data_IF_738065515306
#
_entry.id   IF_738065515306
#
_cell.length_a   1.000
_cell.length_b   1.000
_cell.length_c   1.000
_cell.angle_alpha   90.00
_cell.angle_beta   90.00
_cell.angle_gamma   90.00
#
_symmetry.space_group_name_H-M   'P 1'
#
loop_
_entity.id
_entity.type
_entity.pdbx_description
1 polymer ?
#
# COMPACT_ATOMS: atom_id res chain seq x y z
N UNK A 1 -14.41 29.48 23.30
CA UNK A 1 -15.19 27.69 24.15
C UNK A 1 -15.50 27.95 24.93
N UNK A 2 -16.63 27.79 25.21
CA UNK A 2 -17.41 28.08 26.92
C UNK A 2 -17.32 26.91 27.48
N UNK A 3 -16.82 26.76 28.55
CA UNK A 3 -15.95 25.78 29.78
C UNK A 3 -18.04 24.86 30.01
N UNK A 4 -18.25 23.83 29.03
CA UNK A 4 -19.32 23.26 30.36
C UNK A 4 -18.62 22.61 30.78
N UNK A 5 -19.70 22.48 31.93
CA UNK A 5 -19.38 21.72 32.90
C UNK A 5 -19.54 20.29 33.00
N UNK A 6 -17.96 19.56 32.60
CA UNK A 6 -17.31 18.30 32.28
C UNK A 6 -17.92 17.64 33.74
N UNK A 7 -19.07 17.44 33.61
CA UNK A 7 -19.68 16.28 34.59
C UNK A 7 -18.54 15.11 35.09
N UNK A 8 -17.66 15.35 36.15
CA UNK A 8 -16.66 14.30 36.53
C UNK A 8 -16.90 13.10 36.48
N UNK A 9 -16.32 11.57 36.41
CA UNK A 9 -16.75 10.21 36.04
C UNK A 9 -17.39 10.40 38.20
N UNK A 10 -16.85 11.07 39.23
CA UNK A 10 -17.31 10.58 40.61
C UNK A 10 -18.76 11.68 40.49
N UNK A 11 -18.66 12.50 40.27
CA UNK A 11 -20.23 13.08 40.24
C UNK A 11 -21.57 12.24 39.37
N UNK A 12 -21.07 11.84 38.42
CA UNK A 12 -21.65 11.05 37.77
C UNK A 12 -22.29 9.44 38.24
N UNK A 13 -21.10 9.24 39.21
CA UNK A 13 -21.84 7.89 39.73
C UNK A 13 -22.46 8.44 41.17
N UNK A 14 -22.19 9.48 42.05
CA UNK A 14 -23.20 9.66 42.50
C UNK A 14 -24.29 9.92 42.17
N UNK A 15 -24.64 11.28 41.47
CA UNK A 15 -25.89 11.21 40.62
C UNK A 15 -26.64 9.85 40.27
N UNK A 16 -25.82 9.20 39.23
CA UNK A 16 -26.76 7.81 37.96
C UNK A 16 -26.14 6.63 38.78
N UNK A 17 -25.43 6.66 39.85
CA UNK A 17 -25.06 5.27 40.28
C UNK A 17 -24.63 4.02 38.96
N UNK A 18 -25.11 2.99 38.79
CA UNK A 18 -25.01 2.48 38.13
C UNK A 18 -25.35 2.08 36.57
N UNK A 19 -25.76 3.58 36.52
CA UNK A 19 -26.47 4.55 34.43
C UNK A 19 -25.52 4.89 33.92
N UNK A 20 -24.22 4.66 33.92
CA UNK A 20 -23.15 5.33 33.71
C UNK A 20 -22.60 5.19 32.32
N UNK A 21 -21.93 5.71 31.71
CA UNK A 21 -21.22 5.04 30.11
C UNK A 21 -20.19 6.12 30.58
N UNK A 22 -18.90 5.45 29.88
CA UNK A 22 -17.50 6.49 29.95
C UNK A 22 -17.26 6.10 27.91
N UNK A 23 -16.42 7.03 27.47
CA UNK A 23 -15.50 7.06 26.51
C UNK A 23 -14.51 7.20 27.18
N UNK A 24 -13.59 6.14 26.76
CA UNK A 24 -11.81 6.64 27.43
C UNK A 24 -10.92 6.39 26.43
N UNK A 25 -9.87 6.65 26.55
CA UNK A 25 -8.65 6.33 25.62
C UNK A 25 -7.58 5.69 26.42
N UNK A 26 -7.04 4.47 25.23
CA UNK A 26 -5.70 3.65 25.31
C UNK A 26 -4.72 4.35 24.30
N UNK A 27 -3.35 4.72 25.06
CA UNK A 27 -2.69 5.59 24.31
C UNK A 27 -1.37 5.15 24.33
N UNK A 28 -0.44 4.87 23.72
CA UNK A 28 1.12 5.61 23.63
C UNK A 28 1.54 6.73 23.62
N UNK A 29 2.14 7.05 24.97
CA UNK A 29 2.58 8.81 25.25
C UNK A 29 4.03 9.33 23.77
N UNK A 30 4.48 7.61 23.69
CA UNK A 30 5.44 7.78 22.52
C UNK A 30 5.29 7.90 21.27
N UNK A 31 4.76 6.77 21.04
CA UNK A 31 4.29 7.06 19.34
C UNK A 31 2.78 7.72 19.15
N UNK A 32 2.02 8.57 19.98
CA UNK A 32 0.85 9.01 20.07
C UNK A 32 -0.49 7.76 19.26
N UNK A 33 0.26 6.95 19.25
CA UNK A 33 -1.12 5.91 18.81
C UNK A 33 -1.84 5.57 19.81
N UNK A 34 -3.20 5.41 19.75
CA UNK A 34 -4.07 5.40 20.71
C UNK A 34 -5.41 4.88 19.81
N UNK A 35 -6.23 4.16 20.64
CA UNK A 35 -7.48 3.17 20.91
C UNK A 35 -8.39 4.23 21.32
N UNK A 36 -9.58 4.01 21.34
CA UNK A 36 -10.56 4.95 21.69
C UNK A 36 -11.57 3.49 21.91
N UNK A 37 -12.55 3.39 23.28
CA UNK A 37 -13.03 2.54 23.61
C UNK A 37 -14.37 3.14 24.22
N UNK A 38 -15.43 2.14 24.60
CA UNK A 38 -16.61 2.76 25.57
C UNK A 38 -16.46 1.72 26.55
N UNK A 39 -17.36 2.12 27.92
CA UNK A 39 -17.52 1.05 28.57
C UNK A 39 -18.71 1.27 29.53
N UNK A 40 -20.18 0.96 29.88
CA UNK A 40 -21.11 0.77 30.60
C UNK A 40 -20.50 0.01 32.10
N UNK A 41 -19.52 -0.54 32.35
CA UNK A 41 -18.82 -1.69 33.20
C UNK A 41 -18.28 -0.55 34.71
N UNK A 42 -17.95 0.25 35.12
CA UNK A 42 -17.51 1.41 35.60
C UNK A 42 -17.73 0.76 37.63
N UNK A 43 -16.50 0.45 38.25
CA UNK A 43 -16.80 -0.26 39.56
C UNK A 43 -16.73 0.91 40.31
N UNK A 44 -18.08 0.98 41.73
CA UNK A 44 -18.01 1.59 42.85
C UNK A 44 -16.30 3.39 42.37
N UNK A 45 -15.50 2.53 42.76
CA UNK A 45 -14.08 3.58 42.91
C UNK A 45 -13.65 4.28 41.26
N UNK A 46 -14.70 4.73 40.38
CA UNK A 46 -14.61 4.85 38.92
C UNK A 46 -13.25 4.21 38.29
N UNK A 47 -13.05 2.88 38.45
CA UNK A 47 -12.14 2.14 38.07
C UNK A 47 -13.19 1.27 36.44
N UNK A 48 -12.27 1.82 35.13
CA UNK A 48 -13.38 1.02 34.19
C UNK A 48 -12.43 -0.19 34.23
N UNK A 49 -13.51 -1.31 34.26
CA UNK A 49 -12.85 -2.75 34.13
C UNK A 49 -12.63 -3.34 32.79
N UNK A 50 -12.89 -2.53 31.77
CA UNK A 50 -12.48 -3.53 30.64
C UNK A 50 -11.31 -2.76 30.22
N UNK A 51 -11.16 -1.92 30.77
CA UNK A 51 -9.22 -1.36 30.73
C UNK A 51 -8.54 -2.84 30.73
N UNK A 52 -8.52 -3.29 32.24
CA UNK A 52 -8.04 -4.26 32.37
C UNK A 52 -7.44 -5.75 31.25
N UNK A 53 -9.04 -5.60 31.06
CA UNK A 53 -9.10 -6.47 29.70
C UNK A 53 -8.20 -5.95 27.90
N UNK A 54 -8.25 -4.74 27.72
CA UNK A 54 -7.07 -4.65 26.86
C UNK A 54 -5.88 -5.04 27.10
N UNK A 55 -5.33 -4.34 28.35
CA UNK A 55 -3.91 -4.79 29.25
C UNK A 55 -3.47 -6.00 29.31
N UNK A 56 -4.39 -6.74 29.25
CA UNK A 56 -3.98 -8.12 29.45
C UNK A 56 -4.09 -9.25 27.89
N UNK A 57 -4.90 -8.35 27.41
CA UNK A 57 -4.66 -8.78 25.58
C UNK A 57 -3.45 -8.33 25.09
N UNK A 58 -2.88 -6.59 25.24
CA UNK A 58 -1.98 -6.27 25.08
C UNK A 58 -0.36 -7.19 25.49
N UNK A 59 -0.69 -7.26 26.76
CA UNK A 59 -0.07 -8.46 27.70
C UNK A 59 -0.02 -10.01 26.32
N UNK A 60 -1.32 -10.50 25.98
CA UNK A 60 -1.01 -11.76 25.80
C UNK A 60 -1.02 -11.74 23.81
N UNK A 61 -0.75 -10.33 23.50
CA UNK A 61 0.05 -10.14 22.42
C UNK A 61 -1.54 -10.73 20.84
N UNK A 62 -2.63 -10.46 21.90
CA UNK A 62 -4.01 -10.32 21.05
C UNK A 62 -5.02 -9.34 21.11
N UNK A 63 -4.30 -8.05 21.17
CA UNK A 63 -5.06 -7.06 21.34
C UNK A 63 -5.81 -6.65 19.79
N UNK A 64 -7.26 -6.11 19.71
CA UNK A 64 -8.04 -5.88 18.52
C UNK A 64 -6.92 -4.58 17.74
N UNK A 65 -6.55 -4.10 18.48
CA UNK A 65 -5.84 -3.24 17.68
C UNK A 65 -4.18 -3.26 17.34
N UNK A 66 -4.23 -3.80 16.13
CA UNK A 66 -2.55 -3.71 16.04
C UNK A 66 -1.82 -2.75 16.12
N UNK A 67 -2.39 -1.39 15.93
CA UNK A 67 -0.66 -0.82 16.32
C UNK A 67 -0.97 -0.68 17.31
N UNK A 68 -1.84 -0.50 17.83
CA UNK A 68 -1.74 -0.51 19.88
C UNK A 68 -0.61 -1.60 20.52
N UNK A 69 -0.80 -2.66 19.63
CA UNK A 69 -0.20 -4.20 20.31
C UNK A 69 1.40 -4.22 19.62
N UNK A 70 1.61 -3.24 18.28
CA UNK A 70 3.27 -2.99 18.26
C UNK A 70 4.25 -1.69 18.87
N UNK A 71 3.16 -1.27 19.26
CA UNK A 71 3.74 0.18 20.20
C UNK A 71 4.14 -0.16 21.47
N UNK A 72 2.72 -1.46 22.29
CA UNK A 72 3.22 -2.02 23.31
C UNK A 72 4.53 -2.87 22.95
N UNK A 73 4.94 -3.84 22.24
CA UNK A 73 5.65 -4.64 22.11
C UNK A 73 6.79 -3.81 21.79
N UNK A 74 7.16 -2.64 21.25
CA UNK A 74 8.14 -1.88 21.15
C UNK A 74 8.28 -1.31 22.23
N UNK A 75 7.51 -0.67 23.21
CA UNK A 75 8.06 0.43 24.14
C UNK A 75 7.30 -0.06 25.91
N UNK A 76 6.75 -1.50 25.48
CA UNK A 76 6.42 -1.91 27.29
C UNK A 76 5.33 -1.24 28.00
N UNK A 77 4.86 -1.86 29.05
CA UNK A 77 3.58 -1.18 29.82
C UNK A 77 3.82 0.19 29.96
N UNK A 78 4.79 0.67 30.62
CA UNK A 78 4.98 1.57 30.97
C UNK A 78 4.73 3.31 30.23
N UNK A 79 4.72 3.09 28.66
CA UNK A 79 4.29 3.72 27.62
C UNK A 79 2.76 3.57 27.49
N UNK A 80 2.00 2.77 28.10
CA UNK A 80 0.77 2.94 27.79
C UNK A 80 -0.46 3.30 28.37
N UNK A 81 -0.81 4.39 28.40
CA UNK A 81 -1.49 4.98 29.17
C UNK A 81 -3.32 5.05 28.85
N UNK A 82 -4.23 5.49 29.84
CA UNK A 82 -5.37 5.66 29.55
C UNK A 82 -6.33 6.91 29.74
N UNK A 83 -6.64 7.19 29.28
CA UNK A 83 -7.55 8.72 29.87
C UNK A 83 -9.15 8.19 29.53
N UNK A 84 -10.14 9.33 30.39
CA UNK A 84 -11.74 9.34 30.31
C UNK A 84 -11.76 10.02 29.17
N UNK A 85 -12.31 10.03 27.86
CA UNK A 85 -12.59 11.40 27.17
C UNK A 85 -13.95 12.11 27.67
N UNK A 86 -14.99 10.85 27.56
CA UNK A 86 -16.27 11.71 27.94
C UNK A 86 -17.13 10.67 29.14
N UNK A 87 -18.20 11.49 29.71
CA UNK A 87 -18.81 11.14 30.59
C UNK A 87 -20.84 10.74 30.05
N UNK A 88 -21.31 9.75 29.90
CA UNK A 88 -22.53 9.51 29.30
C UNK A 88 -23.23 9.65 30.96
N UNK A 89 -24.45 10.41 31.21
CA UNK A 89 -25.14 9.81 32.36
C UNK A 89 -26.45 10.62 31.84
N UNK A 90 -27.76 9.67 32.05
CA UNK A 90 -28.00 8.58 32.34
C UNK A 90 -28.10 7.59 31.22
N UNK A 91 -27.09 6.51 31.27
CA UNK A 91 -27.45 5.70 30.57
C UNK A 91 -28.13 4.76 30.56
N UNK A 92 -29.25 4.14 30.29
CA UNK A 92 -30.13 2.76 30.49
C UNK A 92 -29.51 1.67 29.96
N UNK A 93 -29.22 0.11 30.32
CA UNK A 93 -28.42 -0.82 30.00
C UNK A 93 -29.01 -1.29 29.26
N UNK A 94 -30.44 -0.82 29.15
CA UNK A 94 -31.10 -2.06 27.80
C UNK A 94 -31.78 -0.73 26.58
N UNK A 95 -31.59 0.09 26.64
CA UNK A 95 -32.25 1.34 26.24
C UNK A 95 -31.28 1.52 24.86
N UNK A 96 -32.54 1.17 24.00
CA UNK A 96 -31.66 1.56 22.36
C UNK A 96 -31.23 2.82 22.11
N UNK A 97 -31.72 3.98 22.84
CA UNK A 97 -30.95 5.13 22.59
C UNK A 97 -29.42 5.35 22.85
N UNK A 98 -29.50 4.94 24.57
CA UNK A 98 -28.40 5.25 24.81
C UNK A 98 -27.32 4.02 25.01
N UNK A 99 -27.26 3.24 23.95
CA UNK A 99 -26.64 2.47 23.29
C UNK A 99 -26.53 3.39 21.69
N UNK A 100 -26.98 3.83 20.93
CA UNK A 100 -27.05 4.18 19.73
C UNK A 100 -25.97 5.90 20.54
N UNK A 101 -26.67 6.58 21.25
CA UNK A 101 -25.68 7.71 21.82
C UNK A 101 -24.51 7.23 22.54
N UNK A 102 -24.18 6.04 23.20
CA UNK A 102 -22.54 5.76 23.22
C UNK A 102 -21.74 5.50 22.21
N UNK A 103 -22.50 4.68 21.07
CA UNK A 103 -21.59 4.19 19.93
C UNK A 103 -21.36 5.56 19.02
N UNK A 104 -22.18 7.07 18.66
CA UNK A 104 -21.92 7.52 18.19
C UNK A 104 -21.14 8.69 18.90
N UNK A 105 -21.09 9.05 20.15
CA UNK A 105 -20.15 9.30 21.03
C UNK A 105 -18.58 8.54 20.84
N UNK A 106 -18.59 7.66 20.73
CA UNK A 106 -17.04 6.56 20.32
C UNK A 106 -16.60 6.87 18.89
N UNK A 107 -17.45 7.07 18.12
CA UNK A 107 -16.89 6.98 16.91
C UNK A 107 -16.51 8.95 16.83
N UNK A 108 -17.57 9.68 17.04
CA UNK A 108 -16.81 10.73 17.12
C UNK A 108 -15.86 11.00 17.60
N UNK A 109 -15.28 10.13 18.96
CA UNK A 109 -14.03 10.65 19.70
C UNK A 109 -12.82 9.95 18.69
N UNK A 110 -12.82 8.81 18.24
CA UNK A 110 -12.45 8.04 16.95
C UNK A 110 -11.67 8.60 16.23
N UNK A 111 -13.00 9.42 15.46
CA UNK A 111 -12.39 10.15 14.23
C UNK A 111 -11.83 11.69 14.69
N UNK A 112 -11.83 12.38 16.01
CA UNK A 112 -11.06 13.50 16.33
C UNK A 112 -9.58 13.06 16.30
N UNK A 113 -9.26 11.73 17.10
CA UNK A 113 -8.35 11.52 17.03
C UNK A 113 -7.40 10.82 15.61
N UNK A 114 -8.20 10.55 14.95
CA UNK A 114 -7.82 9.97 13.63
C UNK A 114 -7.03 11.15 12.91
N UNK A 115 -8.06 12.47 13.20
CA UNK A 115 -7.36 13.54 12.16
C UNK A 115 -6.32 14.07 13.22
N UNK A 116 -6.49 14.36 13.99
CA UNK A 116 -4.89 14.59 15.06
C UNK A 116 -3.51 13.75 14.76
N UNK A 117 -3.74 12.86 14.75
CA UNK A 117 -3.00 11.67 13.79
C UNK A 117 -2.52 11.93 12.28
N UNK A 118 -3.47 12.32 11.48
CA UNK A 118 -3.05 12.75 9.93
C UNK A 118 -2.35 14.12 10.16
N UNK A 119 -2.53 15.10 11.04
CA UNK A 119 -2.31 16.62 11.13
C UNK A 119 -0.77 16.22 11.56
N UNK A 120 -0.38 15.56 12.85
CA UNK A 120 1.57 14.95 12.59
C UNK A 120 2.15 14.73 12.17
N UNK A 121 1.57 13.89 10.93
CA UNK A 121 2.05 12.59 10.19
C UNK A 121 2.39 14.08 8.81
N UNK A 122 1.20 15.11 8.62
CA UNK A 122 1.46 16.11 7.24
C UNK A 122 2.40 16.79 7.71
N UNK A 123 2.42 17.36 9.07
CA UNK A 123 3.93 18.81 9.43
C UNK A 123 5.27 18.27 9.20
N UNK A 124 5.49 17.23 8.30
CA UNK A 124 6.42 16.99 7.05
C UNK A 124 6.12 17.96 6.39
N UNK A 125 6.37 19.38 6.21
CA UNK A 125 6.38 19.81 5.27
C UNK A 125 7.80 19.44 4.27
N UNK A 126 6.98 19.01 3.53
CA UNK A 126 7.64 18.93 1.77
C UNK A 126 8.16 19.88 1.20
N UNK A 127 9.36 20.57 1.46
CA UNK A 127 9.39 21.56 0.64
C UNK A 127 10.49 20.79 -0.47
N UNK A 128 9.92 20.68 -2.18
CA UNK A 128 10.60 20.12 -2.67
C UNK A 128 11.64 21.01 -3.05
N UNK A 129 12.90 21.20 -3.22
CA UNK A 129 13.84 21.73 -3.56
C UNK A 129 14.03 21.93 -4.61
N UNK A 130 13.88 23.24 -5.38
CA UNK A 130 14.46 23.33 -6.95
C UNK A 130 15.54 23.31 -7.55
N UNK A 131 15.72 22.71 -8.95
CA UNK A 131 17.29 22.91 -9.73
C UNK A 131 18.00 24.42 -9.25
N UNK A 132 16.89 25.12 -9.48
CA UNK A 132 17.58 26.81 -9.00
C UNK A 132 18.20 27.12 -7.73
N UNK A 133 17.37 26.62 -6.85
CA UNK A 133 17.65 27.17 -5.55
C UNK A 133 18.74 26.30 -4.78
N UNK A 134 18.95 24.62 -5.48
CA UNK A 134 19.96 24.01 -5.73
C UNK A 134 21.55 24.89 -5.64
N UNK A 135 21.33 24.96 -6.98
CA UNK A 135 22.28 25.81 -7.85
C UNK A 135 22.84 26.96 -7.19
N UNK A 136 21.87 28.15 -6.70
CA UNK A 136 22.13 29.11 -5.98
C UNK A 136 23.07 28.57 -4.53
N UNK A 137 22.61 27.80 -3.86
CA UNK A 137 22.75 27.36 -2.87
C UNK A 137 24.15 26.68 -2.65
N UNK A 138 24.79 25.98 -4.10
CA UNK A 138 26.11 25.85 -4.48
C UNK A 138 26.87 26.63 -4.82
N UNK A 139 26.40 27.93 -5.40
CA UNK A 139 26.87 29.14 -5.51
C UNK A 139 27.35 30.20 -4.56
N UNK A 140 26.35 29.95 -3.53
CA UNK A 140 26.98 30.76 -2.27
C UNK A 140 27.59 29.77 -1.51
N UNK A 141 28.60 28.76 -2.11
CA UNK A 141 29.25 27.75 -1.06
C UNK A 141 28.91 27.41 0.18
N UNK A 142 27.77 27.04 0.19
CA UNK A 142 26.93 26.35 1.54
C UNK A 142 26.87 24.88 1.38
N UNK A 143 26.66 24.29 -0.13
CA UNK A 143 26.83 23.44 -0.40
C UNK A 143 28.17 23.04 -1.25
N UNK A 144 29.07 21.74 -1.25
CA UNK A 144 30.50 21.12 -1.73
C UNK A 144 29.47 20.51 -3.10
N UNK A 145 30.15 19.71 -4.02
CA UNK A 145 30.39 19.80 -4.76
C UNK A 145 29.57 18.07 -4.87
N UNK A 146 29.94 17.57 -3.69
CA UNK A 146 29.29 16.09 -3.54
C UNK A 146 27.72 16.32 -2.83
N UNK A 147 27.42 17.11 -2.16
CA UNK A 147 26.25 17.45 -1.64
C UNK A 147 25.19 17.96 -2.92
N UNK A 148 26.16 18.75 -3.63
CA UNK A 148 25.11 19.32 -5.06
C UNK A 148 24.68 17.98 -5.62
N UNK A 149 25.66 17.08 -6.26
CA UNK A 149 25.31 16.01 -6.99
C UNK A 149 24.54 15.47 -6.56
N UNK A 150 24.71 14.24 -4.91
CA UNK A 150 23.68 14.02 -4.22
C UNK A 150 22.31 14.52 -4.69
N UNK A 151 22.22 16.08 -3.81
CA UNK A 151 20.81 16.53 -4.12
C UNK A 151 20.33 16.11 -5.81
N UNK A 152 21.27 16.84 -6.43
CA UNK A 152 21.10 17.07 -8.02
C UNK A 152 19.76 15.32 -8.57
N UNK A 153 21.23 14.29 -8.25
CA UNK A 153 20.54 12.92 -8.13
C UNK A 153 19.20 12.79 -7.60
N UNK A 154 19.17 13.05 -6.48
CA UNK A 154 17.22 12.98 -6.21
C UNK A 154 16.47 14.13 -6.91
N UNK A 155 16.62 14.80 -7.52
CA UNK A 155 15.96 15.72 -8.29
C UNK A 155 15.74 14.69 -9.49
N UNK A 156 16.66 14.47 -9.81
CA UNK A 156 16.51 13.49 -11.54
C UNK A 156 15.31 12.14 -10.71
N UNK A 157 15.80 11.53 -9.89
CA UNK A 157 15.37 10.65 -9.26
C UNK A 157 14.32 10.82 -7.55
N UNK A 158 13.21 11.00 -7.29
CA UNK A 158 12.60 11.65 -5.84
C UNK A 158 12.65 10.44 -5.21
N UNK A 159 12.00 9.46 -6.06
CA UNK A 159 11.40 8.13 -5.17
C UNK A 159 12.66 7.14 -5.22
N UNK A 160 13.62 7.39 -5.84
CA UNK A 160 14.81 6.66 -5.40
C UNK A 160 14.87 5.06 -5.93
N UNK A 161 13.10 5.11 -6.29
CA UNK A 161 12.63 3.50 -6.37
C UNK A 161 13.15 2.94 -7.89
N UNK A 162 14.07 4.13 -8.66
CA UNK A 162 14.57 3.22 -9.86
C UNK A 162 16.55 3.61 -10.23
N UNK A 163 16.52 2.46 -10.94
CA UNK A 163 18.14 2.62 -11.40
C UNK A 163 18.14 4.35 -12.00
N UNK A 164 19.22 4.67 -12.17
CA UNK A 164 19.23 6.32 -12.83
C UNK A 164 20.88 5.93 -13.40
N UNK A 165 20.25 6.07 -14.87
CA UNK A 165 21.52 6.30 -15.50
C UNK A 165 22.14 7.69 -15.98
N UNK A 166 23.72 7.87 -15.81
CA UNK A 166 24.37 8.82 -15.55
C UNK A 166 25.47 8.86 -16.55
N UNK A 167 25.88 9.87 -17.72
CA UNK A 167 26.58 10.06 -18.21
C UNK A 167 27.21 11.10 -17.64
N UNK A 168 28.46 10.87 -17.50
CA UNK A 168 29.36 12.71 -16.28
C UNK A 168 29.51 13.83 -16.83
N UNK A 169 29.91 13.43 -18.52
CA UNK A 169 29.94 14.81 -19.22
C UNK A 169 29.06 15.51 -19.34
N UNK A 170 27.54 14.72 -19.71
CA UNK A 170 26.46 15.46 -19.62
C UNK A 170 26.05 16.22 -18.47
N UNK A 171 25.82 15.50 -17.10
CA UNK A 171 25.89 15.62 -15.64
C UNK A 171 26.72 17.16 -15.68
N UNK A 172 27.58 17.34 -15.37
CA UNK A 172 28.88 18.23 -15.60
C UNK A 172 28.53 18.92 -16.43
N UNK A 173 27.95 19.61 -17.78
CA UNK A 173 27.66 20.48 -18.15
C UNK A 173 25.89 20.94 -17.67
N UNK A 174 25.12 20.03 -17.30
CA UNK A 174 23.68 20.62 -16.76
C UNK A 174 24.02 21.47 -15.19
N UNK A 175 24.99 21.11 -14.54
CA UNK A 175 24.88 21.43 -13.23
C UNK A 175 25.97 22.28 -13.24
N UNK A 176 27.17 22.77 -13.79
CA UNK A 176 28.28 23.63 -14.05
C UNK A 176 29.12 23.02 -12.83
N UNK A 177 29.45 22.11 -13.10
CA UNK A 177 30.15 21.26 -12.12
C UNK A 177 31.53 20.33 -12.58
N UNK A 178 32.91 20.55 -12.48
CA UNK A 178 33.74 19.85 -12.90
C UNK A 178 33.84 18.42 -13.33
N UNK A 179 33.81 18.09 -14.06
CA UNK A 179 33.87 16.32 -14.41
C UNK A 179 34.80 15.34 -13.68
N UNK A 180 35.72 15.79 -13.23
CA UNK A 180 36.47 15.30 -12.37
C UNK A 180 35.75 15.24 -10.90
N UNK A 181 35.01 16.45 -10.31
CA UNK A 181 34.03 16.27 -9.18
C UNK A 181 32.88 15.47 -9.39
N UNK A 182 32.26 15.56 -10.29
CA UNK A 182 31.32 14.36 -10.60
C UNK A 182 31.93 13.02 -10.01
N UNK A 183 33.23 12.63 -10.94
CA UNK A 183 33.36 11.06 -10.58
C UNK A 183 33.85 11.41 -8.98
N UNK A 184 34.83 11.91 -8.50
CA UNK A 184 35.13 12.13 -7.09
C UNK A 184 33.93 11.95 -6.32
N UNK A 185 32.69 12.41 -6.35
CA UNK A 185 31.46 12.40 -5.63
C UNK A 185 30.85 11.20 -5.87
N UNK A 186 30.82 10.99 -7.06
CA UNK A 186 29.94 9.59 -7.33
C UNK A 186 30.96 8.59 -6.45
N UNK A 187 32.30 8.94 -6.42
CA UNK A 187 33.24 6.84 -5.73
C UNK A 187 32.65 7.68 -4.00
N UNK A 188 33.32 9.21 -3.62
CA UNK A 188 32.66 9.52 -1.91
C UNK A 188 31.05 8.89 -1.66
N UNK A 189 29.72 8.73 -2.97
CA UNK A 189 28.67 8.45 -2.22
C UNK A 189 28.60 7.18 -2.33
N UNK A 190 29.82 5.84 -3.02
CA UNK A 190 29.45 4.20 -2.98
C UNK A 190 30.22 4.37 -1.46
N UNK A 191 31.63 5.01 -1.19
CA UNK A 191 32.23 4.25 0.08
C UNK A 191 31.26 5.30 1.18
N UNK A 192 30.51 5.84 1.33
CA UNK A 192 29.58 5.81 2.15
C UNK A 192 27.94 5.17 2.12
N UNK A 193 28.42 4.40 1.29
CA UNK A 193 27.19 3.01 0.70
C UNK A 193 25.69 3.84 1.08
N UNK A 194 26.24 5.09 0.13
CA UNK A 194 24.51 5.82 -0.10
C UNK A 194 24.23 5.18 -1.88
N UNK A 195 24.98 4.69 -2.51
CA UNK A 195 25.16 4.18 -3.58
C UNK A 195 25.47 2.79 -4.22
N UNK A 196 24.91 2.25 -5.00
CA UNK A 196 25.77 0.87 -5.78
C UNK A 196 26.36 1.41 -7.50
N UNK A 197 26.84 1.01 -7.96
CA UNK A 197 27.48 1.36 -9.38
C UNK A 197 27.61 0.48 -10.13
N UNK A 198 26.97 0.02 -11.38
CA UNK A 198 27.31 -0.79 -12.19
C UNK A 198 28.29 -0.31 -13.83
N UNK A 199 29.21 -0.96 -14.01
CA UNK A 199 29.77 -0.06 -15.07
C UNK A 199 29.85 -0.25 -16.48
N UNK A 200 29.89 1.09 -17.09
CA UNK A 200 30.23 1.52 -18.75
C UNK A 200 29.15 2.95 -18.77
N UNK A 201 28.25 2.65 -18.27
CA UNK A 201 27.13 3.94 -17.90
C UNK A 201 26.63 4.01 -16.30
N UNK A 202 27.19 4.46 -15.42
CA UNK A 202 27.39 5.21 -13.99
C UNK A 202 25.49 4.69 -13.89
N UNK A 203 25.27 3.66 -14.09
CA UNK A 203 24.19 2.88 -13.60
C UNK A 203 23.89 3.08 -11.40
N UNK A 204 23.26 4.06 -11.12
CA UNK A 204 22.99 4.36 -9.78
C UNK A 204 21.76 3.50 -9.04
N UNK A 205 22.29 2.89 -8.32
CA UNK A 205 21.14 2.14 -7.15
C UNK A 205 21.41 3.05 -5.89
N UNK A 206 19.97 3.47 -5.48
CA UNK A 206 20.02 3.39 -3.88
C UNK A 206 19.99 2.63 -2.96
N UNK A 207 20.93 2.36 -2.13
CA UNK A 207 20.59 1.68 -0.97
C UNK A 207 19.22 2.34 0.08
N UNK A 208 18.42 1.57 0.70
CA UNK A 208 17.75 1.53 1.18
C UNK A 208 17.95 1.22 2.87
N UNK A 209 17.49 2.20 3.35
CA UNK A 209 17.94 1.91 4.98
C UNK A 209 16.88 0.90 5.56
N UNK A 210 16.88 -0.59 5.39
CA UNK A 210 15.81 -1.84 5.66
C UNK A 210 17.06 -2.38 6.81
N UNK A 211 17.25 -1.97 7.99
CA UNK A 211 17.75 -3.21 8.95
C UNK A 211 17.97 -4.80 8.43
N UNK A 212 18.78 -5.51 8.07
CA UNK A 212 18.92 -6.53 8.25
C UNK A 212 20.50 -7.36 8.08
N UNK A 213 20.96 -7.58 9.13
CA UNK A 213 22.23 -7.76 9.30
C UNK A 213 22.18 -8.95 8.83
N UNK A 214 23.50 -9.49 7.96
CA UNK A 214 23.46 -11.12 8.44
C UNK A 214 25.29 -10.72 7.91
N UNK A 215 26.33 -11.46 9.28
CA UNK A 215 26.97 -11.88 9.85
C UNK A 215 28.48 -11.45 8.87
N UNK A 216 29.28 -10.51 8.82
CA UNK A 216 30.84 -11.09 8.54
C UNK A 216 31.64 -11.73 8.90
N UNK A 217 31.63 -12.44 7.96
CA UNK A 217 33.39 -13.14 7.91
C UNK A 217 34.85 -12.93 7.36
N UNK A 218 35.64 -12.78 8.40
CA UNK A 218 36.73 -11.90 7.77
C UNK A 218 38.03 -13.03 7.00
N UNK A 219 39.37 -12.30 6.98
CA UNK A 219 40.10 -10.87 7.08
C UNK A 219 40.85 -11.49 6.49
N UNK A 220 41.70 -10.13 5.88
CA UNK A 220 42.89 -9.59 5.97
C UNK A 220 43.43 -8.28 5.73
N UNK A 221 44.25 -7.44 6.60
CA UNK A 221 45.26 -6.57 7.05
C UNK A 221 45.72 -5.70 5.91
N UNK A 222 45.70 -4.50 6.42
CA UNK A 222 46.70 -4.15 7.33
C UNK A 222 46.51 -2.74 7.74
N UNK A 223 47.37 -2.88 9.19
CA UNK A 223 46.83 -1.48 10.07
C UNK A 223 46.93 0.03 9.84
N UNK A 224 46.67 0.36 10.03
CA UNK A 224 46.24 2.10 11.35
C UNK A 224 48.45 2.45 11.16
N UNK A 225 48.29 3.36 10.78
CA UNK A 225 48.87 4.57 11.71
C UNK A 225 47.89 6.21 11.54
N UNK A 226 47.90 6.48 12.64
CA UNK A 226 47.27 7.80 12.57
C UNK A 226 48.41 8.75 13.15
N UNK A 227 48.41 10.05 12.63
CA UNK A 227 49.42 11.46 12.82
C UNK A 227 49.70 12.47 12.01
N UNK A 228 48.65 13.10 12.05
CA UNK A 228 48.35 14.61 12.20
C UNK A 228 49.15 15.35 10.78
N UNK A 229 48.18 16.33 10.42
CA UNK A 229 48.42 17.63 10.05
C UNK A 229 49.36 18.23 8.34
N UNK A 230 48.56 19.13 7.92
CA UNK A 230 49.45 19.74 7.11
C UNK A 230 49.13 19.60 5.34
N UNK A 231 48.29 20.55 4.65
CA UNK A 231 48.30 20.96 3.61
C UNK A 231 49.72 20.97 3.05
N UNK A 232 49.65 19.80 1.75
CA UNK A 232 50.38 20.62 0.54
C UNK A 232 50.33 19.11 -0.83
N UNK A 233 49.94 19.72 -1.70
CA UNK A 233 49.84 19.29 -2.92
C UNK A 233 51.25 18.41 -3.13
N UNK A 234 51.53 17.41 -4.04
CA UNK A 234 52.23 16.73 -4.37
C UNK A 234 52.27 15.64 -5.37
N UNK A 235 51.77 15.75 -6.87
CA UNK A 235 51.49 14.40 -7.86
C UNK A 235 53.17 13.45 -8.25
N UNK A 236 52.20 12.13 -8.16
CA UNK A 236 53.37 11.00 -8.59
C UNK A 236 53.47 9.87 -7.76
N UNK A 237 53.26 8.96 -8.21
CA UNK A 237 53.06 8.02 -9.29
C UNK A 237 52.94 6.74 -8.97
N UNK A 238 51.63 6.19 -9.24
CA UNK A 238 51.87 4.70 -9.74
C UNK A 238 50.09 4.17 -10.27
N UNK A 239 50.13 3.19 -11.00
CA UNK A 239 48.89 2.58 -11.89
C UNK A 239 47.99 3.87 -12.54
N UNK A 240 48.59 4.29 -14.11
CA UNK A 240 48.86 3.72 -15.23
C UNK A 240 48.23 2.23 -15.39
N UNK A 241 46.90 2.41 -15.28
CA UNK A 241 46.44 0.58 -16.47
C UNK A 241 45.22 1.17 -17.16
N UNK A 242 44.62 2.21 -17.02
CA UNK A 242 43.08 2.00 -17.37
C UNK A 242 42.45 2.68 -18.49
N UNK A 243 43.56 3.40 -19.21
CA UNK A 243 43.10 4.47 -20.44
C UNK A 243 43.89 4.64 -21.81
N UNK A 244 43.58 3.65 -22.47
CA UNK A 244 43.77 4.25 -23.85
C UNK A 244 42.67 3.46 -24.59
N UNK A 245 42.18 4.49 -25.86
CA UNK A 245 41.48 3.69 -26.94
C UNK A 245 39.65 3.85 -26.96
N UNK A 246 39.30 5.09 -28.13
CA UNK A 246 39.63 5.71 -29.04
C UNK A 246 38.58 6.64 -29.51
N UNK A 247 38.80 7.77 -29.48
CA UNK A 247 38.00 8.58 -30.72
C UNK A 247 38.64 8.40 -31.78
N UNK A 248 38.02 8.09 -32.86
CA UNK A 248 37.97 8.87 -34.07
C UNK A 248 36.69 8.52 -35.18
N UNK A 249 36.45 9.03 -36.12
CA UNK A 249 35.13 9.06 -36.55
C UNK A 249 35.02 7.97 -37.90
N UNK A 250 33.74 8.39 -38.68
CA UNK A 250 33.32 7.45 -39.48
C UNK A 250 31.83 7.36 -39.82
N UNK A 251 31.45 8.34 -40.83
CA UNK A 251 29.90 8.43 -41.86
C UNK A 251 29.63 7.34 -42.09
N UNK A 252 28.32 7.10 -41.65
CA UNK A 252 27.38 6.65 -42.91
C UNK A 252 25.74 6.78 -42.57
N UNK A 253 25.56 7.27 -43.50
CA UNK A 253 23.88 7.25 -43.87
C UNK A 253 22.82 6.60 -43.85
N UNK A 254 21.62 6.65 -44.08
CA UNK A 254 20.29 5.57 -44.92
C UNK A 254 19.89 4.96 -43.36
N UNK A 255 18.39 4.76 -43.56
CA UNK A 255 16.96 5.50 -43.80
C UNK A 255 16.12 5.30 -42.78
N UNK A 256 15.16 5.95 -42.91
CA UNK A 256 13.63 6.09 -43.17
C UNK A 256 13.33 5.16 -42.07
N UNK A 257 12.12 5.63 -41.20
CA UNK A 257 10.81 6.77 -41.38
C UNK A 257 10.09 6.69 -40.17
N UNK A 258 10.05 8.32 -39.57
CA UNK A 258 8.31 8.08 -38.94
C UNK A 258 7.07 7.62 -39.44
N UNK A 259 6.30 7.52 -38.96
CA UNK A 259 4.91 7.64 -39.14
C UNK A 259 4.23 7.06 -37.70
N UNK A 260 3.60 8.46 -37.15
CA UNK A 260 2.79 8.63 -36.00
C UNK A 260 1.98 7.57 -36.04
N UNK A 261 1.09 7.12 -35.20
CA UNK A 261 0.19 6.82 -35.04
C UNK A 261 -1.40 7.37 -34.99
N UNK A 262 -2.30 7.19 -35.84
CA UNK A 262 -4.05 7.37 -35.47
C UNK A 262 -4.41 6.63 -36.23
N UNK A 263 -5.99 5.78 -35.29
CA UNK A 263 -6.40 5.38 -35.72
C UNK A 263 -7.15 4.40 -34.42
N UNK A 264 -8.65 5.35 -34.27
CA UNK A 264 -9.06 5.00 -33.25
C UNK A 264 -9.73 3.25 -33.90
N UNK A 265 -10.54 2.76 -32.95
CA UNK A 265 -10.89 1.62 -33.16
C UNK A 265 -11.20 0.50 -31.62
N UNK A 266 -12.01 0.96 -31.01
CA UNK A 266 -12.51 -0.05 -29.71
C UNK A 266 -12.23 -1.43 -30.43
N UNK A 267 -11.24 -2.27 -29.41
CA UNK A 267 -11.22 -3.93 -29.36
C UNK A 267 -11.37 -4.24 -27.51
N UNK A 268 -12.61 -4.97 -27.52
CA UNK A 268 -12.45 -5.60 -25.89
C UNK A 268 -11.55 -5.91 -25.27
N UNK A 269 -10.84 -5.62 -24.19
CA UNK A 269 -9.70 -6.08 -23.62
C UNK A 269 -9.65 -7.32 -22.79
N UNK A 270 -9.21 -8.10 -23.67
CA UNK A 270 -8.56 -9.69 -23.28
C UNK A 270 -7.67 -9.46 -21.92
N UNK A 271 -8.44 -9.97 -20.71
CA UNK A 271 -7.39 -9.88 -19.57
C UNK A 271 -6.17 -10.50 -19.38
N UNK A 272 -4.96 -10.00 -19.66
CA UNK A 272 -4.18 -10.87 -19.93
C UNK A 272 -3.44 -10.81 -18.50
N UNK A 273 -3.39 -10.10 -17.66
CA UNK A 273 -2.90 -9.74 -16.39
C UNK A 273 -3.19 -10.53 -15.29
N UNK A 274 -2.25 -11.51 -14.24
CA UNK A 274 -2.46 -12.19 -12.98
C UNK A 274 -3.52 -10.88 -12.16
N UNK A 275 -3.04 -9.28 -12.52
CA UNK A 275 -3.83 -8.89 -11.47
C UNK A 275 -5.24 -8.29 -11.59
N UNK A 276 -5.57 -8.55 -13.17
CA UNK A 276 -6.92 -8.37 -13.50
C UNK A 276 -7.29 -9.53 -12.90
N UNK A 277 -7.19 -10.68 -13.36
CA UNK A 277 -7.92 -11.91 -12.98
C UNK A 277 -8.29 -12.01 -11.55
N UNK A 278 -7.20 -11.81 -10.80
CA UNK A 278 -7.45 -11.79 -8.84
C UNK A 278 -8.55 -10.41 -8.47
N UNK A 279 -8.81 -9.19 -9.24
CA UNK A 279 -9.48 -8.35 -9.64
C UNK A 279 -10.71 -8.94 -9.16
N UNK A 280 -11.03 -9.92 -10.84
CA UNK A 280 -12.70 -10.13 -10.88
C UNK A 280 -12.98 -11.35 -9.73
N UNK A 281 -12.13 -12.19 -9.11
CA UNK A 281 -12.67 -12.66 -7.61
C UNK A 281 -13.31 -12.08 -6.47
N UNK A 282 -14.35 -12.25 -5.42
CA UNK A 282 -14.57 -12.20 -4.44
C UNK A 282 -13.12 -12.69 -3.39
N UNK A 283 -13.27 -11.86 -2.17
CA UNK A 283 -12.52 -12.01 -1.34
C UNK A 283 -11.93 -13.67 -0.83
N UNK A 284 -13.32 -14.21 -0.48
CA UNK A 284 -13.68 -15.62 -0.31
C UNK A 284 -13.15 -16.36 -1.49
N UNK A 285 -13.27 -15.74 -2.35
CA UNK A 285 -12.30 -16.59 -3.93
C UNK A 285 -11.21 -16.77 -4.38
N UNK A 286 -10.54 -15.05 -3.55
CA UNK A 286 -9.40 -15.14 -3.98
C UNK A 286 -8.62 -16.32 -2.33
N UNK A 287 -9.07 -16.22 -1.63
CA UNK A 287 -8.46 -16.77 -0.46
C UNK A 287 -8.58 -18.41 -0.91
N UNK A 288 -9.85 -18.72 -1.39
CA UNK A 288 -10.06 -20.13 -2.02
C UNK A 288 -9.51 -20.68 -3.51
N UNK A 289 -8.55 -19.71 -4.53
CA UNK A 289 -8.20 -19.70 -5.32
C UNK A 289 -6.46 -19.92 -5.03
N UNK A 290 -5.56 -18.75 -3.86
CA UNK A 290 -4.58 -19.06 -3.09
C UNK A 290 -4.32 -20.21 -2.47
N UNK A 291 -5.12 -20.90 -2.02
CA UNK A 291 -4.85 -21.76 -1.42
C UNK A 291 -4.58 -23.43 -2.17
N UNK A 292 -5.50 -22.85 -3.26
CA UNK A 292 -5.59 -24.18 -4.15
C UNK A 292 -4.18 -24.22 -4.91
N UNK A 293 -3.64 -22.98 -5.28
CA UNK A 293 -2.50 -22.91 -5.63
C UNK A 293 -0.58 -23.34 -4.86
N UNK A 294 -1.21 -22.74 -3.92
CA UNK A 294 -0.23 -23.32 -2.77
C UNK A 294 -0.36 -24.95 -2.49
N UNK A 295 -1.07 -25.56 -2.20
CA UNK A 295 -1.25 -26.79 -2.30
C UNK A 295 -0.92 -27.30 -3.70
N UNK A 296 -0.90 -26.77 -4.80
CA UNK A 296 -0.49 -27.57 -6.00
C UNK A 296 0.85 -27.24 -6.04
N UNK A 297 1.33 -26.04 -5.54
CA UNK A 297 2.49 -25.43 -5.52
C UNK A 297 3.55 -26.57 -4.48
N UNK A 298 3.02 -27.05 -3.52
CA UNK A 298 3.64 -28.02 -2.68
C UNK A 298 3.74 -29.65 -2.95
N UNK A 299 3.22 -29.68 -4.06
CA UNK A 299 2.83 -31.71 -4.73
C UNK A 299 3.67 -31.69 -6.07
N UNK A 300 4.42 -30.72 -6.39
CA UNK A 300 5.49 -30.31 -7.56
C UNK A 300 6.74 -31.15 -6.97
N UNK A 301 7.17 -32.08 -7.81
CA UNK A 301 8.38 -32.82 -7.92
C UNK A 301 9.49 -31.80 -7.06
N UNK A 302 9.84 -30.78 -7.69
CA UNK A 302 10.32 -29.38 -7.04
C UNK A 302 9.55 -28.27 -6.36
N UNK A 303 9.41 -28.25 -5.13
CA UNK A 303 8.59 -27.18 -4.39
C UNK A 303 9.00 -25.88 -4.83
N UNK A 304 9.04 -25.35 -5.26
CA UNK A 304 9.01 -23.40 -5.54
C UNK A 304 9.79 -22.98 -4.21
N UNK A 305 10.78 -22.48 -4.08
CA UNK A 305 11.21 -21.51 -2.89
C UNK A 305 10.16 -19.99 -2.42
N UNK A 306 9.42 -19.58 -3.75
CA UNK A 306 8.44 -18.38 -3.58
C UNK A 306 7.04 -19.09 -4.61
N UNK A 307 5.87 -20.11 -3.64
CA UNK A 307 4.71 -20.50 -4.15
C UNK A 307 3.73 -18.97 -4.80
N UNK A 308 4.15 -18.22 -4.36
CA UNK A 308 3.25 -16.90 -4.76
C UNK A 308 3.79 -16.51 -6.18
N UNK A 309 4.93 -16.15 -6.46
CA UNK A 309 5.70 -15.86 -7.83
C UNK A 309 5.69 -17.21 -8.53
N UNK A 310 5.17 -18.37 -7.88
CA UNK A 310 5.00 -19.85 -9.28
C UNK A 310 3.11 -19.70 -9.60
N UNK A 311 2.70 -19.09 -8.58
CA UNK A 311 1.10 -19.29 -8.45
C UNK A 311 0.50 -17.91 -10.11
N UNK A 312 1.18 -16.81 -9.68
CA UNK A 312 1.51 -15.78 -10.39
C UNK A 312 1.62 -15.99 -11.98
N UNK A 313 2.78 -17.10 -12.03
CA UNK A 313 3.30 -16.96 -13.28
C UNK A 313 2.52 -18.33 -13.84
N UNK A 314 1.75 -19.01 -13.51
CA UNK A 314 1.05 -20.40 -13.87
C UNK A 314 -0.41 -20.43 -13.29
N UNK A 315 -1.40 -18.79 -13.51
CA UNK A 315 -1.99 -18.60 -12.76
C UNK A 315 -3.50 -19.23 -13.95
N UNK A 316 -3.16 -19.04 -15.40
CA UNK A 316 -3.77 -19.21 -16.14
C UNK A 316 -4.59 -20.79 -15.69
N UNK A 317 -3.26 -21.58 -15.89
CA UNK A 317 -3.39 -23.28 -15.56
C UNK A 317 -4.23 -23.77 -14.00
N UNK A 318 -3.90 -22.99 -12.95
CA UNK A 318 -4.35 -23.22 -12.12
C UNK A 318 -5.53 -22.65 -11.96
N UNK A 319 -5.98 -21.60 -12.12
CA UNK A 319 -7.56 -21.27 -12.19
C UNK A 319 -8.41 -21.75 -13.09
N UNK A 320 -8.26 -22.43 -14.32
CA UNK A 320 -8.68 -23.89 -14.82
C UNK A 320 -9.03 -25.15 -13.95
N UNK A 321 -7.86 -25.40 -13.63
CA UNK A 321 -8.08 -26.34 -12.76
C UNK A 321 -8.92 -26.04 -11.27
N UNK A 322 -9.01 -25.07 -10.98
CA UNK A 322 -8.97 -24.59 -9.77
C UNK A 322 -10.92 -24.59 -9.95
N UNK A 323 -11.32 -23.83 -10.96
CA UNK A 323 -12.45 -23.47 -11.69
C UNK A 323 -13.30 -24.88 -11.91
N UNK A 324 -12.90 -26.12 -12.54
CA UNK A 324 -13.43 -27.39 -12.33
C UNK A 324 -13.58 -27.91 -10.83
N UNK A 325 -12.29 -27.87 -10.03
CA UNK A 325 -12.69 -28.62 -8.59
C UNK A 325 -13.85 -28.18 -7.95
N UNK A 326 -14.23 -26.87 -8.29
CA UNK A 326 -15.25 -25.93 -7.68
C UNK A 326 -16.62 -26.07 -8.24
N UNK A 327 -16.62 -26.82 -9.49
CA UNK A 327 -17.73 -26.50 -10.57
C UNK A 327 -17.96 -25.45 -10.99
N UNK A 328 -17.90 -24.03 -10.80
CA UNK A 328 -18.24 -23.20 -11.23
C UNK A 328 -17.23 -22.60 -12.67
N UNK A 329 -17.75 -21.90 -13.42
CA UNK A 329 -17.29 -21.41 -14.91
C UNK A 329 -16.63 -20.64 -15.00
N UNK A 330 -15.12 -19.86 -15.35
CA UNK A 330 -14.40 -18.69 -15.40
C UNK A 330 -14.91 -17.57 -15.73
N UNK A 331 -14.70 -16.40 -15.02
CA UNK A 331 -15.10 -14.69 -15.47
C UNK A 331 -14.71 -14.82 -17.24
N UNK A 332 -13.75 -14.75 -18.14
CA UNK A 332 -13.90 -15.06 -19.19
C UNK A 332 -14.54 -15.81 -20.17
N UNK A 333 -14.94 -16.83 -19.50
CA UNK A 333 -16.30 -18.00 -20.45
C UNK A 333 -17.09 -17.09 -19.87
N UNK A 334 -17.65 -16.38 -18.47
CA UNK A 334 -18.96 -15.79 -18.38
C UNK A 334 -18.60 -14.62 -19.55
N UNK A 335 -17.61 -13.96 -19.86
CA UNK A 335 -17.93 -13.03 -21.01
C UNK A 335 -18.40 -13.51 -22.27
N UNK A 336 -17.72 -14.60 -22.23
CA UNK A 336 -18.33 -15.20 -24.10
C UNK A 336 -19.80 -16.21 -23.70
N UNK A 337 -20.40 -16.15 -22.64
CA UNK A 337 -21.45 -16.41 -22.56
C UNK A 337 -22.44 -15.72 -22.58
N UNK A 338 -21.65 -14.10 -22.04
CA UNK A 338 -23.19 -13.42 -22.04
C UNK A 338 -23.30 -12.75 -23.37
N UNK A 339 -22.30 -13.15 -24.10
CA UNK A 339 -21.74 -12.70 -25.27
C UNK A 339 -22.99 -13.48 -26.44
N UNK A 340 -23.04 -14.69 -25.93
CA UNK A 340 -24.58 -15.91 -26.46
C UNK A 340 -25.94 -15.33 -26.49
N UNK A 341 -26.52 -14.93 -25.20
CA UNK A 341 -27.39 -14.63 -24.86
C UNK A 341 -27.75 -12.99 -24.96
N UNK A 342 -26.72 -12.22 -25.14
CA UNK A 342 -27.15 -10.93 -25.44
C UNK A 342 -27.09 -11.04 -27.19
N UNK A 343 -27.14 -12.14 -28.06
CA UNK A 343 -27.30 -11.93 -29.17
C UNK A 343 -28.33 -12.97 -29.54
N UNK A 344 -28.73 -13.70 -28.94
CA UNK A 344 -29.51 -14.83 -29.02
C UNK A 344 -31.00 -14.82 -30.13
N UNK A 345 -30.87 -15.46 -30.86
CA UNK A 345 -32.31 -14.74 -32.16
C UNK A 345 -33.58 -15.11 -31.30
N UNK A 346 -33.72 -15.54 -30.45
CA UNK A 346 -34.99 -15.96 -29.37
C UNK A 346 -35.24 -14.90 -28.30
N UNK A 347 -34.10 -14.19 -27.97
CA UNK A 347 -34.03 -13.45 -26.66
C UNK A 347 -35.26 -13.06 -26.46
N UNK A 348 -35.66 -11.64 -27.39
CA UNK A 348 -36.76 -11.17 -27.48
C UNK A 348 -37.86 -11.90 -26.27
N UNK A 349 -38.29 -12.70 -27.57
CA UNK A 349 -39.75 -13.62 -27.52
C UNK A 349 -39.87 -14.41 -25.80
N UNK A 350 -38.22 -15.19 -25.64
CA UNK A 350 -37.96 -15.67 -24.20
C UNK A 350 -38.09 -14.85 -22.72
N UNK A 351 -37.60 -13.67 -23.38
CA UNK A 351 -37.93 -12.49 -22.62
C UNK A 351 -39.49 -12.15 -22.26
N UNK A 352 -40.63 -11.74 -23.19
CA UNK A 352 -41.49 -11.19 -23.44
C UNK A 352 -42.47 -12.84 -22.87
N UNK A 353 -42.07 -14.50 -22.91
CA UNK A 353 -42.83 -14.69 -22.51
C UNK A 353 -43.01 -15.14 -21.29
N UNK A 354 -41.50 -14.67 -20.73
CA UNK A 354 -41.33 -15.03 -19.10
C UNK A 354 -42.11 -13.62 -18.54
N UNK A 355 -42.00 -12.48 -19.06
CA UNK A 355 -42.33 -11.27 -18.57
C UNK A 355 -44.19 -11.53 -18.79
N UNK A 356 -44.88 -12.31 -19.45
CA UNK A 356 -46.11 -12.72 -19.70
C UNK A 356 -46.55 -13.62 -18.54
N UNK A 357 -46.10 -14.53 -18.08
CA UNK A 357 -46.24 -15.38 -17.08
C UNK A 357 -46.10 -15.26 -15.99
N UNK A 358 -44.74 -14.31 -15.61
CA UNK A 358 -44.15 -14.24 -14.19
C UNK A 358 -43.60 -14.75 -13.78
N UNK A 359 -43.19 -15.71 -14.20
CA UNK A 359 -42.96 -17.19 -13.82
C UNK A 359 -41.86 -17.95 -14.34
N UNK A 360 -40.48 -17.62 -14.38
CA UNK A 360 -39.45 -18.00 -14.84
C UNK A 360 -39.07 -19.42 -15.09
N UNK A 361 -39.68 -20.32 -13.98
CA UNK A 361 -39.68 -22.02 -14.04
C UNK A 361 -40.75 -22.41 -13.98
N UNK A 362 -41.65 -22.46 -15.07
CA UNK A 362 -42.79 -22.69 -15.95
C UNK A 362 -42.27 -22.47 -17.58
N UNK A 363 -41.80 -21.53 -17.92
CA UNK A 363 -41.07 -21.34 -19.08
C UNK A 363 -39.81 -22.30 -19.40
N UNK A 364 -39.07 -22.54 -18.40
CA UNK A 364 -38.37 -23.64 -18.83
C UNK A 364 -38.62 -24.74 -18.52
N UNK A 365 -39.01 -25.46 -17.78
CA UNK A 365 -39.49 -26.90 -17.53
C UNK A 365 -38.87 -27.83 -17.02
N UNK A 366 -38.45 -28.42 -18.12
CA UNK A 366 -37.21 -29.24 -17.92
C UNK A 366 -36.13 -29.06 -18.96
N UNK A 367 -36.35 -27.98 -19.90
CA UNK A 367 -35.66 -27.79 -20.89
C UNK A 367 -33.84 -26.94 -20.09
N UNK A 368 -32.65 -27.61 -20.95
CA UNK A 368 -31.69 -27.11 -19.69
C UNK A 368 -31.31 -25.60 -20.65
N UNK A 369 -31.50 -24.97 -22.31
CA UNK A 369 -31.22 -24.40 -22.18
C UNK A 369 -31.88 -22.79 -22.14
N UNK A 370 -33.18 -23.45 -21.80
CA UNK A 370 -34.22 -22.46 -21.23
C UNK A 370 -33.94 -21.75 -19.93
N UNK A 371 -33.53 -22.94 -19.29
CA UNK A 371 -32.67 -22.84 -17.66
C UNK A 371 -31.48 -22.11 -17.71
N UNK A 372 -30.59 -22.42 -18.29
CA UNK A 372 -29.69 -21.28 -18.55
C UNK A 372 -29.66 -20.02 -19.31
N UNK A 373 -30.73 -19.89 -19.90
CA UNK A 373 -31.03 -18.67 -20.15
C UNK A 373 -32.04 -17.41 -19.30
N UNK A 374 -32.12 -18.59 -18.27
CA UNK A 374 -33.39 -17.81 -16.80
C UNK A 374 -32.24 -17.44 -15.85
N UNK A 375 -30.97 -18.15 -15.64
CA UNK A 375 -30.19 -17.98 -14.60
C UNK A 375 -29.07 -16.89 -15.08
N UNK A 376 -28.51 -16.64 -16.62
CA UNK A 376 -28.22 -15.62 -17.27
C UNK A 376 -29.39 -13.87 -16.77
N UNK A 377 -30.41 -14.70 -16.94
CA UNK A 377 -31.46 -12.83 -17.38
C UNK A 377 -31.31 -12.57 -15.33
N UNK A 378 -31.28 -13.30 -14.24
CA UNK A 378 -31.11 -13.15 -13.26
C UNK A 378 -29.95 -12.46 -12.93
N UNK A 379 -28.66 -13.02 -13.07
CA UNK A 379 -27.60 -12.33 -13.28
C UNK A 379 -27.52 -11.05 -13.67
N UNK A 380 -27.66 -10.66 -14.66
CA UNK A 380 -28.02 -9.59 -15.64
C UNK A 380 -29.24 -8.79 -15.52
N UNK A 381 -30.04 -8.63 -14.46
CA UNK A 381 -31.32 -8.52 -14.04
C UNK A 381 -32.04 -7.91 -15.36
N UNK A 382 -32.42 -8.53 -16.50
CA UNK A 382 -33.32 -8.21 -17.84
C UNK A 382 -34.44 -8.51 -18.02
N UNK A 383 -35.26 -8.91 -16.22
CA UNK A 383 -36.31 -8.53 -16.23
C UNK A 383 -36.76 -7.41 -16.05
N UNK A 384 -38.09 -7.10 -16.28
CA UNK A 384 -38.65 -5.50 -15.78
C UNK A 384 -39.02 -5.14 -14.62
N UNK A 385 -39.38 -6.02 -13.89
CA UNK A 385 -39.67 -6.13 -12.19
C UNK A 385 -38.21 -6.37 -11.67
N UNK A 386 -37.37 -6.19 -12.39
CA UNK A 386 -35.70 -6.40 -11.18
C UNK A 386 -34.90 -5.18 -11.48
N UNK A 387 -35.63 -4.61 -12.06
CA UNK A 387 -35.04 -3.06 -12.08
C UNK A 387 -35.40 -2.30 -11.55
N UNK A 388 -34.66 -2.11 -10.58
CA UNK A 388 -34.90 -0.81 -9.30
C UNK A 388 -35.53 0.34 -9.71
N UNK A 389 -36.36 0.79 -9.39
CA UNK A 389 -37.16 2.34 -9.83
C UNK A 389 -36.03 3.53 -9.21
N UNK A 390 -34.69 3.72 -10.12
CA UNK A 390 -34.33 4.72 -9.42
C UNK A 390 -35.27 5.75 -9.57
N UNK A 391 -35.61 6.63 -8.68
CA UNK A 391 -36.55 7.77 -8.17
C UNK A 391 -36.15 8.42 -8.74
N UNK A 392 -37.32 8.64 -10.40
CA UNK A 392 -37.28 10.74 -10.58
C UNK A 392 -38.14 11.50 -9.94
N UNK A 393 -36.49 11.89 -9.26
CA UNK A 393 -37.31 13.82 -8.43
C UNK A 393 -37.30 14.37 -9.56
N UNK A 394 -38.29 14.98 -10.41
CA UNK A 394 -38.89 15.75 -10.69
C UNK A 394 -40.51 16.48 -10.40
#
# INVERSE_FOLDING_TARGET
>A
MTQHDRLTLTDAITSYKSSVGVIYRIYCELTGVSYVGQSRNISANGKILKINSHYNALKKGCHPCSLLQNSWNSNGEKSIKYEILEVIAPVSKKGIESTEKMYQREKYWQQVFQEQSNQEDTNEKFYALRASELKSLHNAGILNNSSLIFFALKLKNPWCDRPLKVNPLTFSLEWDVPESSVYEAIAKLKDQQLVEIEKAEFIIRWKSHSQEGELSDNPESFQESRMDSGKSESILESQNGFWKTRMDSGKSENENSEALCNGTSGSPHTISDYSDFIQTLSEDERESFLKFGEEKSAKLPSPPQLPQRWIEKHYEEIAREWSKSKGKILPSVRSAQNAKWENHPQREKWLAEIEQTKNPFEFAGSDREKQAFIDWCWETKQYSWLKEEVGDEL
#
